data_IF_516927477824
#
_entry.id   IF_516927477824
#
_cell.length_a   1.000
_cell.length_b   1.000
_cell.length_c   1.000
_cell.angle_alpha   90.00
_cell.angle_beta   90.00
_cell.angle_gamma   90.00
#
_symmetry.space_group_name_H-M   'P 1'
#
loop_
_entity.id
_entity.type
_entity.pdbx_description
1 polymer ?
#
# COMPACT_ATOMS: atom_id res chain seq x y z
N UNK A 1 4.81 -15.77 -10.13
CA UNK A 1 5.10 -13.91 -10.34
C UNK A 1 6.68 -13.93 -9.83
N UNK A 2 7.03 -14.60 -9.23
CA UNK A 2 8.22 -14.23 -9.33
C UNK A 2 9.12 -13.79 -10.65
N UNK A 3 8.89 -14.64 -11.59
CA UNK A 3 9.14 -14.11 -13.23
C UNK A 3 8.86 -12.77 -13.17
N UNK A 4 8.38 -12.44 -12.56
CA UNK A 4 8.07 -11.15 -12.57
C UNK A 4 8.68 -9.60 -11.30
N UNK A 5 9.67 -10.53 -10.72
CA UNK A 5 9.85 -10.02 -9.57
C UNK A 5 8.93 -9.33 -8.36
N UNK A 6 7.63 -9.61 -8.41
CA UNK A 6 6.80 -9.07 -7.86
C UNK A 6 6.22 -9.55 -6.10
N UNK A 7 7.05 -10.51 -5.88
CA UNK A 7 7.08 -11.42 -4.48
C UNK A 7 8.51 -10.60 -3.74
N UNK A 8 9.04 -10.13 -4.41
CA UNK A 8 10.38 -9.78 -3.83
C UNK A 8 10.32 -8.06 -3.10
N UNK A 9 9.13 -7.29 -3.56
CA UNK A 9 9.07 -5.87 -3.14
C UNK A 9 8.86 -5.58 -1.69
N UNK A 10 7.89 -7.06 -1.11
CA UNK A 10 8.14 -6.91 -0.31
C UNK A 10 8.73 -6.28 0.99
N UNK A 11 8.58 -4.89 1.46
CA UNK A 11 9.87 -4.31 2.07
C UNK A 11 10.94 -3.57 1.41
N UNK A 12 11.02 -4.21 0.11
CA UNK A 12 12.30 -4.06 -0.66
C UNK A 12 11.77 -2.30 -1.58
N UNK A 13 12.97 -1.11 -1.82
CA UNK A 13 12.80 -0.45 -2.86
C UNK A 13 13.65 -0.88 -3.73
N UNK A 14 12.93 -0.64 -4.91
CA UNK A 14 13.59 -0.97 -6.05
C UNK A 14 13.90 0.62 -7.10
N UNK A 15 14.78 0.92 -7.54
CA UNK A 15 14.76 1.89 -8.42
C UNK A 15 14.68 1.75 -10.12
N UNK A 16 13.97 2.29 -10.51
CA UNK A 16 13.75 2.44 -11.83
C UNK A 16 13.32 3.53 -12.98
N UNK A 17 14.52 3.85 -13.68
CA UNK A 17 14.84 5.22 -14.12
C UNK A 17 14.86 6.36 -13.15
N UNK A 18 15.15 5.85 -11.98
CA UNK A 18 15.31 7.46 -11.20
C UNK A 18 14.11 7.42 -10.08
N UNK A 19 13.50 6.50 -9.98
CA UNK A 19 12.01 6.45 -9.44
C UNK A 19 12.39 4.70 -8.37
N UNK A 20 11.94 5.53 -6.62
CA UNK A 20 11.79 4.73 -5.96
C UNK A 20 10.65 4.26 -6.19
N UNK A 21 10.77 3.10 -5.49
CA UNK A 21 9.24 1.86 -5.63
C UNK A 21 9.09 1.23 -4.49
N UNK A 22 8.56 1.16 -3.32
CA UNK A 22 8.44 0.30 -2.11
C UNK A 22 7.33 -0.55 -2.44
N UNK A 23 7.53 -1.81 -1.82
CA UNK A 23 6.47 -2.60 -1.89
C UNK A 23 5.99 -3.14 -0.26
N UNK A 24 4.75 -3.36 0.07
CA UNK A 24 4.26 -4.15 1.10
C UNK A 24 2.80 -4.94 0.71
N UNK A 25 3.10 -6.35 1.02
CA UNK A 25 2.69 -6.93 0.10
C UNK A 25 1.33 -7.96 1.23
N UNK A 26 1.29 -7.21 2.77
CA UNK A 26 0.02 -8.14 3.23
C UNK A 26 -0.98 -7.00 3.80
N UNK A 27 -2.28 -7.63 4.23
CA UNK A 27 -3.32 -6.87 4.43
C UNK A 27 -3.25 -6.80 6.36
N UNK A 28 -4.61 -6.20 6.49
CA UNK A 28 -5.05 -6.08 8.18
C UNK A 28 -5.19 -7.36 8.44
N UNK A 29 -4.90 -8.05 9.31
CA UNK A 29 -4.87 -9.16 10.02
C UNK A 29 -6.27 -8.97 11.15
N UNK A 30 -7.99 -9.65 10.76
CA UNK A 30 -9.36 -9.49 11.29
C UNK A 30 -8.98 -10.77 11.81
N UNK A 31 -8.29 -11.65 11.24
CA UNK A 31 -8.61 -13.19 11.78
C UNK A 31 -7.19 -13.73 11.47
N UNK A 32 -7.04 -15.16 12.18
CA UNK A 32 -6.10 -16.19 12.09
C UNK A 32 -5.95 -16.48 10.15
N UNK A 33 -4.89 -16.30 9.79
CA UNK A 33 -4.54 -16.38 8.21
C UNK A 33 -3.48 -17.09 7.77
N UNK A 34 -3.23 -17.91 6.89
CA UNK A 34 -1.86 -18.31 6.40
C UNK A 34 -1.20 -17.59 5.09
N UNK A 35 -2.13 -16.20 5.09
CA UNK A 35 -1.45 -15.02 3.80
C UNK A 35 -0.66 -13.83 4.80
N UNK A 36 -0.01 -13.78 4.45
CA UNK A 36 0.34 -12.72 5.26
C UNK A 36 -0.78 -11.33 5.75
N UNK A 37 -0.19 -10.99 6.70
CA UNK A 37 -1.04 -9.60 7.08
C UNK A 37 -0.36 -9.20 8.52
N UNK A 38 -0.69 -8.47 8.93
CA UNK A 38 -0.41 -7.31 10.16
C UNK A 38 -1.19 -6.80 10.46
N UNK A 39 -0.70 -6.49 11.83
CA UNK A 39 -1.50 -6.02 13.19
C UNK A 39 -1.34 -4.76 12.51
N UNK A 40 -1.77 -3.47 12.94
CA UNK A 40 -2.25 -2.25 13.06
C UNK A 40 -0.72 -1.33 13.80
N UNK A 41 -0.08 -1.81 14.78
CA UNK A 41 0.71 -2.22 15.30
C UNK A 41 2.05 -2.23 14.40
N UNK A 42 2.09 -3.76 13.86
CA UNK A 42 2.93 -4.23 13.27
C UNK A 42 3.48 -3.37 11.43
N UNK A 43 2.07 -2.88 11.44
CA UNK A 43 2.25 -2.32 9.72
C UNK A 43 2.58 -0.83 9.89
N UNK A 44 2.42 -0.48 11.19
CA UNK A 44 3.62 0.61 11.64
C UNK A 44 5.00 0.68 11.50
N UNK A 45 5.30 -0.73 12.40
CA UNK A 45 7.03 -0.78 12.62
C UNK A 45 7.34 -1.12 11.32
N UNK A 46 6.82 -1.60 11.03
CA UNK A 46 7.09 -2.32 9.32
C UNK A 46 7.70 -1.52 8.62
N UNK A 47 7.10 -0.44 8.00
CA UNK A 47 6.76 0.73 7.04
C UNK A 47 7.67 1.75 7.67
N UNK A 48 7.77 2.04 9.15
CA UNK A 48 8.39 3.31 9.87
C UNK A 48 9.92 2.89 9.86
N UNK A 49 10.37 1.69 9.45
CA UNK A 49 12.06 1.49 8.77
C UNK A 49 12.49 1.51 7.89
N UNK A 50 11.38 2.13 7.06
CA UNK A 50 11.54 2.01 5.53
C UNK A 50 12.37 3.70 5.20
N UNK A 51 13.01 3.64 4.17
CA UNK A 51 13.21 5.01 3.16
C UNK A 51 11.96 5.72 2.68
N UNK A 52 12.18 6.48 2.46
CA UNK A 52 10.68 7.27 1.92
C UNK A 52 11.10 6.98 0.47
N UNK A 53 9.80 7.00 -0.64
CA UNK A 53 9.44 6.14 -2.08
C UNK A 53 8.91 7.36 -2.82
N UNK A 54 8.83 7.41 -4.46
CA UNK A 54 8.27 7.88 -4.98
C UNK A 54 6.71 7.01 -4.89
N UNK A 55 6.94 5.49 -4.87
CA UNK A 55 5.63 4.99 -5.36
C UNK A 55 5.27 4.18 -4.22
N UNK A 56 4.38 4.58 -3.37
CA UNK A 56 4.41 2.79 -2.72
C UNK A 56 3.13 2.14 -3.45
N UNK A 57 3.58 0.91 -3.60
CA UNK A 57 2.43 -0.27 -3.89
C UNK A 57 2.12 -1.40 -2.84
N UNK A 58 1.29 -1.26 -2.74
CA UNK A 58 0.47 -2.60 -1.82
C UNK A 58 -0.65 -2.99 -2.07
N UNK A 59 -0.67 -4.44 -1.27
CA UNK A 59 -2.32 -4.98 -1.91
C UNK A 59 -3.28 -4.23 -1.00
N UNK A 60 -3.32 -3.95 -0.17
CA UNK A 60 -3.87 -3.31 1.52
C UNK A 60 -4.09 -1.79 0.78
N UNK A 61 -5.02 -1.00 1.46
CA UNK A 61 -5.29 0.39 1.44
C UNK A 61 -4.66 1.22 2.71
N UNK A 62 -4.47 2.12 2.64
CA UNK A 62 -4.38 2.41 4.37
C UNK A 62 -5.62 2.81 4.61
N UNK A 63 -5.67 3.04 6.10
CA UNK A 63 -6.77 2.97 7.15
C UNK A 63 -8.26 3.60 6.77
N UNK A 64 -9.27 3.34 6.79
CA UNK A 64 -10.36 3.61 5.74
C UNK A 64 -11.53 3.19 7.05
N UNK A 65 -11.93 4.38 8.02
CA UNK A 65 -12.79 4.64 9.34
C UNK A 65 -14.44 4.10 8.57
N UNK A 66 -14.51 4.71 6.95
CA UNK A 66 -15.74 4.25 6.97
C UNK A 66 -16.08 2.32 6.51
N UNK A 67 -14.68 1.82 6.47
CA UNK A 67 -15.09 0.38 6.97
C UNK A 67 -14.96 -0.47 8.02
N UNK A 68 -15.24 0.73 8.88
CA UNK A 68 -14.74 0.02 10.22
C UNK A 68 -15.90 -1.62 10.84
N UNK A 69 -16.87 -1.24 10.14
CA UNK A 69 -17.54 -2.56 9.93
C UNK A 69 -17.20 -3.72 9.45
N UNK A 70 -16.02 -3.28 8.26
CA UNK A 70 -15.81 -4.39 6.86
C UNK A 70 -14.42 -4.72 7.92
N UNK A 71 -13.77 -5.46 8.43
CA UNK A 71 -12.37 -5.44 8.84
C UNK A 71 -11.52 -5.97 7.72
N UNK A 72 -11.99 -6.73 7.37
CA UNK A 72 -11.43 -7.04 5.61
C UNK A 72 -10.53 -5.75 4.95
N UNK A 73 -11.34 -5.09 4.69
CA UNK A 73 -11.47 -3.47 3.52
C UNK A 73 -11.04 -2.39 4.98
N UNK A 74 -10.66 -2.29 6.30
CA UNK A 74 -10.39 -1.66 6.81
C UNK A 74 -8.93 -0.93 6.27
N UNK A 75 -8.19 -1.85 6.00
CA UNK A 75 -6.76 -0.84 5.55
C UNK A 75 -5.73 -0.60 6.48
N UNK A 76 -4.63 -0.45 6.67
CA UNK A 76 -3.43 -0.61 7.53
C UNK A 76 -2.84 0.65 7.76
N UNK A 77 -3.06 1.44 9.05
CA UNK A 77 -2.36 2.36 10.12
C UNK A 77 -1.41 2.76 9.15
N UNK A 78 -0.19 2.03 9.42
CA UNK A 78 0.96 1.82 9.05
C UNK A 78 1.31 2.66 7.33
N UNK A 79 0.44 1.91 6.23
CA UNK A 79 0.13 2.51 5.18
C UNK A 79 -0.10 4.37 5.13
N UNK A 80 -0.94 4.53 5.87
CA UNK A 80 -1.38 6.23 6.17
C UNK A 80 -0.34 6.71 6.70
N UNK A 81 0.36 6.77 7.24
CA UNK A 81 1.40 7.16 8.10
C UNK A 81 2.46 7.11 7.27
N UNK A 82 2.86 6.37 6.65
CA UNK A 82 4.02 6.54 5.80
C UNK A 82 3.33 7.28 4.42
N UNK A 83 2.58 7.24 4.60
CA UNK A 83 2.35 8.01 2.89
C UNK A 83 2.25 9.63 3.49
N UNK A 84 1.66 9.91 4.34
CA UNK A 84 1.93 11.36 5.24
C UNK A 84 2.91 11.93 5.89
N UNK A 85 3.79 10.92 6.62
CA UNK A 85 5.01 10.96 6.99
C UNK A 85 6.23 11.46 5.77
N UNK A 86 6.45 10.94 4.66
CA UNK A 86 7.59 10.59 3.56
C UNK A 86 6.92 11.45 2.77
N UNK A 87 5.60 12.21 2.38
CA UNK A 87 4.75 12.87 1.32
C UNK A 87 4.88 11.93 0.05
N UNK A 88 4.86 10.73 -0.05
CA UNK A 88 4.82 9.81 -0.68
C UNK A 88 3.37 10.75 -2.45
N UNK A 89 4.28 10.76 -3.18
CA UNK A 89 3.82 11.17 -4.38
C UNK A 89 2.51 10.45 -4.32
N UNK A 90 2.99 9.00 -4.88
CA UNK A 90 1.61 7.70 -5.57
C UNK A 90 1.50 6.91 -4.62
N UNK A 91 0.62 6.08 -4.34
CA UNK A 91 0.29 5.02 -3.22
C UNK A 91 -0.85 4.47 -4.49
N UNK A 92 -0.29 3.24 -5.08
CA UNK A 92 -1.18 2.14 -5.83
C UNK A 92 -1.46 0.82 -4.63
N UNK A 93 -2.51 0.75 -5.36
CA UNK A 93 -3.33 -0.98 -4.70
C UNK A 93 -4.59 -1.24 -5.19
N UNK A 94 -4.24 -2.44 -4.28
CA UNK A 94 -5.62 -3.46 -4.84
C UNK A 94 -6.97 -3.81 -4.01
N UNK A 95 -7.30 -4.64 -3.45
CA UNK A 95 -7.93 -5.46 -2.83
C UNK A 95 -9.17 -4.61 -2.58
N UNK A 96 -9.01 -3.31 -2.63
CA UNK A 96 -10.97 -2.96 -3.12
C UNK A 96 -11.12 -3.27 -4.34
N UNK A 97 -12.37 -3.86 -4.73
CA UNK A 97 -12.49 -4.17 -6.01
C UNK A 97 -13.66 -2.99 -6.65
N UNK A 98 -12.83 -1.81 -6.46
CA UNK A 98 -13.29 -0.67 -7.35
C UNK A 98 -12.44 -0.28 -7.74
N UNK A 99 -12.07 0.45 -9.15
CA UNK A 99 -11.02 0.84 -10.04
C UNK A 99 -11.22 2.13 -9.73
N UNK A 100 -10.51 3.01 -8.99
CA UNK A 100 -10.16 4.72 -9.00
C UNK A 100 -8.79 5.30 -8.79
N UNK A 101 -9.12 6.59 -8.80
CA UNK A 101 -8.05 7.49 -8.54
C UNK A 101 -8.81 8.59 -7.89
N UNK A 102 -7.91 9.22 -6.90
CA UNK A 102 -8.59 10.05 -5.85
C UNK A 102 -7.15 11.12 -5.59
N UNK A 103 -6.85 12.47 -4.74
CA UNK A 103 -5.78 12.91 -4.00
C UNK A 103 -6.35 12.78 -3.02
N UNK A 104 -5.45 12.70 -2.07
CA UNK A 104 -5.73 12.55 -0.74
C UNK A 104 -5.08 13.83 -0.31
N UNK A 105 -5.64 14.08 1.15
CA UNK A 105 -5.70 15.41 1.52
C UNK A 105 -3.86 15.96 1.68
N UNK A 106 -3.12 15.00 2.21
CA UNK A 106 -1.61 15.54 1.86
C UNK A 106 -0.64 15.39 0.52
N UNK A 107 -2.09 15.25 -0.94
CA UNK A 107 -1.35 15.52 -1.92
C UNK A 107 -0.99 14.12 -2.93
N UNK A 108 -1.28 12.74 -2.36
CA UNK A 108 -0.78 11.95 -2.96
C UNK A 108 -1.82 11.37 -3.55
N UNK A 109 -1.36 10.78 -4.64
CA UNK A 109 -2.73 10.02 -5.87
C UNK A 109 -2.85 8.97 -5.09
N UNK A 110 -3.90 8.45 -5.18
CA UNK A 110 -4.28 6.85 -4.75
C UNK A 110 -5.10 6.43 -6.05
N UNK A 111 -4.62 5.22 -6.34
CA UNK A 111 -4.87 4.64 -7.32
C UNK A 111 -5.44 3.62 -7.30
N UNK A 112 -6.78 2.44 -6.88
CA UNK A 112 -6.98 1.38 -7.01
C UNK A 112 -6.76 0.91 -8.26
N UNK A 113 -6.37 0.09 -8.55
CA UNK A 113 -6.17 -1.26 -9.39
C UNK A 113 -6.73 -2.35 -9.60
N UNK A 114 -8.30 -2.67 -9.67
CA UNK A 114 -8.94 -3.87 -9.74
C UNK A 114 -8.35 -3.82 -11.35
N UNK A 115 -8.20 -5.51 -11.48
CA UNK A 115 -8.02 -5.59 -12.46
C UNK A 115 -6.48 -5.07 -13.08
N UNK A 116 -6.46 -4.16 -14.11
CA UNK A 116 -5.23 -3.67 -14.38
C UNK A 116 -5.91 -2.12 -14.61
N UNK A 117 -5.09 -0.96 -14.84
CA UNK A 117 -4.98 0.14 -15.04
C UNK A 117 -4.06 0.82 -15.74
N UNK A 118 -4.07 2.11 -16.54
CA UNK A 118 -2.88 2.23 -17.03
C UNK A 118 -2.88 3.88 -16.64
N UNK A 119 -1.62 4.26 -16.13
CA UNK A 119 -1.53 5.77 -15.74
C UNK A 119 -0.29 5.96 -16.29
N UNK A 120 -0.64 7.81 -15.91
CA UNK A 120 1.11 8.45 -16.67
C UNK A 120 1.72 8.95 -15.09
N UNK A 121 3.00 8.97 -14.71
CA UNK A 121 3.13 9.76 -14.18
C UNK A 121 3.91 10.79 -13.72
#
# INVERSE_FOLDING_TARGET
INEYGLNDLNGKIITIKGIKILGIMGSFRYKPSKFPSFSQKESIEFLNSKEEADILVSHDTGFNSLSRNDPAHQGLFGITYYLYKNRVPYHIHGHIHNLYQKNMLNGTKEISAYQYQIFHL
#
